data_IF_466133062334
#
_entry.id   IF_466133062334
#
_cell.length_a   1.000
_cell.length_b   1.000
_cell.length_c   1.000
_cell.angle_alpha   90.00
_cell.angle_beta   90.00
_cell.angle_gamma   90.00
#
_symmetry.space_group_name_H-M   'P 1'
#
loop_
_entity.id
_entity.type
_entity.pdbx_description
1 polymer ?
#
# COMPACT_ATOMS: atom_id res chain seq x y z
N UNK A 1 -8.83 -55.20 52.15
CA UNK A 1 -9.29 -54.80 50.51
C UNK A 1 -9.96 -53.49 50.22
N UNK A 2 -9.46 -53.90 48.88
CA UNK A 2 -9.45 -52.73 47.98
C UNK A 2 -10.27 -52.30 47.24
N UNK A 3 -10.11 -50.57 46.29
CA UNK A 3 -10.38 -50.54 45.23
C UNK A 3 -12.09 -49.57 45.48
N UNK A 4 -11.78 -48.41 44.82
CA UNK A 4 -11.42 -47.56 43.42
C UNK A 4 -11.55 -46.11 43.71
N UNK A 5 -10.78 -45.46 43.46
CA UNK A 5 -10.57 -44.29 43.27
C UNK A 5 -10.30 -43.97 41.84
N UNK A 6 -11.67 -43.80 41.35
CA UNK A 6 -12.17 -43.50 39.78
C UNK A 6 -11.09 -41.43 39.78
N UNK A 7 -9.96 -41.50 38.82
CA UNK A 7 -9.21 -40.84 38.45
C UNK A 7 -9.71 -40.34 36.86
N UNK A 8 -10.94 -39.38 36.85
CA UNK A 8 -11.11 -38.40 35.52
C UNK A 8 -9.67 -38.06 35.08
N UNK A 9 -9.03 -38.99 33.99
CA UNK A 9 -8.41 -38.23 33.12
C UNK A 9 -8.76 -36.61 32.04
N UNK A 10 -9.08 -35.63 32.68
CA UNK A 10 -9.00 -35.06 31.51
C UNK A 10 -8.09 -34.90 30.84
N UNK A 11 -8.96 -35.52 29.37
CA UNK A 11 -7.91 -35.35 28.42
C UNK A 11 -7.93 -34.10 27.80
N UNK A 12 -7.18 -33.29 27.89
CA UNK A 12 -7.05 -31.80 27.53
C UNK A 12 -6.65 -32.05 26.01
N UNK A 13 -7.98 -31.83 25.20
CA UNK A 13 -7.79 -31.67 23.56
C UNK A 13 -6.72 -30.50 23.15
N UNK A 14 -5.62 -30.80 23.05
CA UNK A 14 -5.15 -29.65 22.52
C UNK A 14 -5.64 -29.83 21.07
N UNK A 15 -6.45 -28.82 20.50
CA UNK A 15 -6.76 -28.72 19.53
C UNK A 15 -5.26 -27.76 18.37
N UNK A 16 -5.02 -29.07 17.66
CA UNK A 16 -3.85 -28.81 16.97
C UNK A 16 -4.59 -27.46 15.71
N UNK A 17 -4.49 -26.88 16.02
CA UNK A 17 -4.96 -25.50 15.08
C UNK A 17 -3.99 -25.73 13.99
N UNK A 18 -4.83 -26.20 13.03
CA UNK A 18 -4.25 -26.53 11.70
C UNK A 18 -3.67 -24.99 11.57
N UNK A 19 -2.66 -24.45 11.52
CA UNK A 19 -2.23 -23.27 11.17
C UNK A 19 -2.51 -23.60 9.64
N UNK A 20 -3.82 -22.93 9.19
CA UNK A 20 -4.03 -22.66 7.82
C UNK A 20 -2.77 -22.08 7.71
N UNK A 21 -1.97 -21.98 6.56
CA UNK A 21 -0.88 -21.67 6.12
C UNK A 21 -1.33 -20.23 5.59
N UNK A 22 -1.23 -18.99 6.37
CA UNK A 22 -1.55 -18.11 6.28
C UNK A 22 -1.37 -17.46 4.95
N UNK A 23 -2.27 -16.61 4.06
CA UNK A 23 -1.77 -16.51 2.83
C UNK A 23 -2.35 -14.84 3.27
N UNK A 24 -1.84 -13.96 2.08
CA UNK A 24 -1.71 -12.47 2.16
C UNK A 24 -3.73 -12.32 1.69
N UNK A 25 -4.28 -11.12 2.22
CA UNK A 25 -5.12 -10.69 2.30
C UNK A 25 -5.85 -10.43 0.83
N UNK A 26 -4.37 -10.16 0.15
CA UNK A 26 -4.19 -9.85 -1.47
C UNK A 26 -5.19 -10.70 -2.24
N UNK A 27 -5.77 -10.72 -3.28
CA UNK A 27 -6.17 -11.74 -4.28
C UNK A 27 -5.23 -11.85 -5.27
N UNK A 28 -5.55 -12.79 -5.80
CA UNK A 28 -4.74 -13.67 -7.36
C UNK A 28 -3.22 -13.35 -7.54
N UNK A 29 -2.39 -13.02 -8.38
CA UNK A 29 -0.46 -13.08 -8.60
C UNK A 29 -0.69 -11.80 -7.54
N UNK A 30 0.54 -11.94 -7.06
CA UNK A 30 0.97 -10.77 -6.38
C UNK A 30 2.81 -10.49 -6.39
N UNK A 31 2.85 -9.16 -6.72
CA UNK A 31 4.35 -8.83 -6.44
C UNK A 31 4.94 -9.19 -5.41
N UNK A 32 5.79 -9.61 -5.27
CA UNK A 32 6.35 -10.02 -3.52
C UNK A 32 7.87 -8.93 -3.74
N UNK A 33 7.75 -8.01 -2.53
CA UNK A 33 8.99 -6.46 -2.70
C UNK A 33 9.51 -6.53 -1.47
N UNK A 34 10.49 -6.84 -1.39
CA UNK A 34 11.54 -6.82 0.09
C UNK A 34 10.63 -5.09 0.54
N UNK A 35 11.05 -4.86 1.83
CA UNK A 35 10.68 -4.08 3.01
C UNK A 35 11.24 -2.94 2.46
N UNK A 36 12.73 -2.90 2.16
CA UNK A 36 13.70 -2.12 2.21
C UNK A 36 13.60 -1.42 0.32
N UNK A 37 13.21 -1.69 -0.18
CA UNK A 37 12.57 -1.13 -1.86
C UNK A 37 11.57 -1.64 -2.29
N UNK A 38 10.41 -1.25 -2.47
CA UNK A 38 9.02 -1.81 -2.85
C UNK A 38 9.28 -1.76 -4.59
N UNK A 39 10.35 -0.78 -5.33
CA UNK A 39 11.00 -1.14 -6.49
C UNK A 39 11.04 -2.19 -7.13
N UNK A 40 11.37 -3.38 -6.40
CA UNK A 40 12.28 -4.53 -6.77
C UNK A 40 11.10 -5.92 -6.03
N UNK A 41 11.24 -6.66 -7.27
CA UNK A 41 10.25 -7.25 -6.98
C UNK A 41 10.97 -9.00 -7.07
N UNK A 42 10.44 -10.15 -6.54
CA UNK A 42 11.24 -11.45 -6.41
C UNK A 42 10.61 -11.64 -7.82
N UNK A 43 11.73 -12.08 -7.99
CA UNK A 43 11.63 -13.07 -9.55
C UNK A 43 12.49 -13.68 -10.32
N UNK A 44 11.68 -15.16 -10.75
CA UNK A 44 12.32 -16.32 -11.18
C UNK A 44 13.12 -15.88 -12.41
N UNK A 45 14.26 -16.74 -12.44
CA UNK A 45 15.38 -16.81 -13.87
C UNK A 45 14.41 -16.57 -14.82
N UNK A 46 13.82 -17.93 -15.18
CA UNK A 46 12.97 -18.58 -16.08
C UNK A 46 11.87 -19.48 -15.81
N UNK A 47 11.42 -20.04 -16.76
CA UNK A 47 10.30 -21.59 -16.33
C UNK A 47 10.74 -22.84 -16.69
N UNK A 48 12.54 -22.86 -15.81
CA UNK A 48 12.78 -23.89 -16.10
C UNK A 48 12.80 -24.31 -14.51
N UNK A 49 12.98 -25.80 -14.16
CA UNK A 49 13.09 -26.35 -12.68
C UNK A 49 14.33 -26.35 -12.37
N UNK A 50 14.83 -25.59 -11.10
CA UNK A 50 16.11 -25.23 -10.48
C UNK A 50 16.32 -23.73 -11.01
N UNK A 51 15.37 -22.89 -11.44
CA UNK A 51 15.62 -21.80 -12.44
C UNK A 51 16.10 -21.14 -10.96
N UNK A 52 17.07 -20.11 -10.48
CA UNK A 52 16.98 -19.27 -9.63
C UNK A 52 15.72 -17.99 -9.11
N UNK A 53 15.98 -17.83 -8.04
CA UNK A 53 14.53 -16.50 -7.52
C UNK A 53 15.95 -15.74 -7.07
N UNK A 54 15.69 -14.44 -7.72
CA UNK A 54 16.61 -13.30 -7.45
C UNK A 54 15.49 -12.03 -7.27
N UNK A 55 16.08 -10.48 -6.47
CA UNK A 55 15.16 -9.55 -6.69
C UNK A 55 15.44 -8.92 -8.13
N UNK A 56 14.59 -8.35 -8.95
CA UNK A 56 15.08 -7.59 -9.81
C UNK A 56 13.90 -6.18 -10.31
N UNK A 57 14.04 -5.13 -10.39
CA UNK A 57 13.55 -4.05 -10.70
C UNK A 57 11.97 -4.72 -11.47
N UNK A 58 11.05 -3.98 -10.71
CA UNK A 58 9.52 -4.46 -10.73
C UNK A 58 8.63 -3.99 -12.48
N UNK A 59 8.23 -4.83 -13.04
CA UNK A 59 8.06 -4.89 -14.27
C UNK A 59 6.99 -5.31 -14.66
N UNK A 60 5.89 -6.46 -14.01
CA UNK A 60 5.18 -6.98 -13.95
C UNK A 60 5.09 -8.39 -14.96
N UNK A 61 5.82 -8.36 -14.78
CA UNK A 61 6.57 -9.75 -16.29
C UNK A 61 5.83 -10.95 -15.17
N UNK A 62 5.31 -12.05 -15.84
CA UNK A 62 4.81 -13.43 -15.18
C UNK A 62 6.16 -13.51 -14.65
N UNK A 63 6.85 -13.80 -14.94
CA UNK A 63 8.35 -14.26 -13.68
C UNK A 63 8.31 -13.02 -12.49
N UNK A 64 7.24 -12.24 -12.26
CA UNK A 64 7.18 -11.54 -10.89
C UNK A 64 5.87 -11.75 -10.03
N UNK A 65 4.59 -12.59 -10.78
CA UNK A 65 3.69 -12.56 -10.41
C UNK A 65 3.79 -13.81 -9.43
N UNK A 66 3.20 -13.92 -7.89
CA UNK A 66 2.98 -14.95 -6.97
C UNK A 66 2.04 -15.17 -6.64
N UNK A 67 1.34 -16.71 -7.02
CA UNK A 67 0.08 -17.25 -6.53
C UNK A 67 0.16 -17.81 -5.13
N UNK A 68 -0.31 -17.35 -3.98
CA UNK A 68 -0.40 -17.87 -2.55
C UNK A 68 -1.19 -19.11 -2.92
N UNK A 69 -1.25 -19.75 -2.86
CA UNK A 69 -2.27 -21.10 -2.68
C UNK A 69 -1.97 -22.29 -1.44
N UNK A 70 -2.69 -22.52 -1.11
CA UNK A 70 -2.51 -23.76 0.10
C UNK A 70 -0.89 -24.06 0.79
N UNK A 71 -0.01 -23.22 1.06
CA UNK A 71 0.97 -22.76 1.43
C UNK A 71 2.15 -23.11 0.36
N UNK A 72 1.39 -23.43 -1.09
CA UNK A 72 2.62 -23.23 -2.09
C UNK A 72 2.06 -21.82 -2.72
N UNK A 73 3.90 -21.03 -3.02
CA UNK A 73 4.10 -19.53 -3.73
C UNK A 73 4.31 -19.93 -5.09
N UNK A 74 3.59 -20.05 -6.11
CA UNK A 74 3.58 -20.34 -7.28
C UNK A 74 3.93 -19.32 -8.27
N UNK A 75 4.51 -19.67 -9.43
CA UNK A 75 4.82 -18.27 -10.49
C UNK A 75 4.56 -19.37 -11.79
N UNK A 76 4.25 -18.67 -12.88
CA UNK A 76 4.03 -19.43 -14.09
C UNK A 76 3.12 -20.69 -14.51
N UNK A 77 2.08 -20.63 -13.46
CA UNK A 77 1.19 -21.32 -13.00
C UNK A 77 1.42 -22.64 -12.14
N UNK A 78 2.50 -23.25 -13.10
CA UNK A 78 3.10 -24.83 -12.33
C UNK A 78 4.43 -24.62 -11.62
N UNK A 79 4.68 -23.78 -11.31
CA UNK A 79 6.02 -23.73 -10.90
C UNK A 79 5.79 -23.14 -9.12
N UNK A 80 6.82 -23.69 -8.12
CA UNK A 80 6.76 -23.85 -6.84
C UNK A 80 7.58 -22.64 -6.61
N UNK A 81 8.14 -21.50 -5.77
CA UNK A 81 9.02 -20.96 -4.51
C UNK A 81 9.37 -22.76 -3.74
N UNK A 82 10.71 -22.73 -3.84
CA UNK A 82 11.33 -24.16 -3.66
C UNK A 82 13.10 -23.89 -3.16
N UNK A 83 12.78 -24.59 -1.60
CA UNK A 83 14.19 -24.63 -0.85
C UNK A 83 15.02 -25.42 -1.71
N UNK A 84 15.91 -24.75 -1.78
CA UNK A 84 17.51 -25.54 -2.86
C UNK A 84 18.08 -26.99 -2.29
N UNK A 85 17.45 -27.84 -2.53
CA UNK A 85 17.90 -29.77 -1.93
C UNK A 85 17.26 -29.53 -0.53
N UNK A 86 15.72 -28.74 -0.35
CA UNK A 86 15.44 -28.97 1.09
C UNK A 86 16.66 -29.19 2.42
N UNK A 87 17.88 -27.88 2.12
CA UNK A 87 18.83 -27.54 3.10
C UNK A 87 18.22 -26.55 4.22
N UNK A 88 18.29 -26.98 5.60
CA UNK A 88 17.80 -26.44 6.72
C UNK A 88 18.96 -25.16 7.07
N UNK A 89 20.11 -25.11 6.09
CA UNK A 89 21.43 -23.90 6.58
C UNK A 89 20.93 -22.82 6.26
N UNK A 90 21.21 -21.81 7.45
CA UNK A 90 21.49 -20.49 6.72
C UNK A 90 22.18 -20.00 5.74
N UNK A 91 21.56 -19.29 4.98
CA UNK A 91 22.48 -18.83 3.40
C UNK A 91 21.83 -19.53 2.57
N UNK A 92 20.94 -20.82 2.68
CA UNK A 92 20.31 -21.54 1.50
C UNK A 92 19.33 -20.94 0.75
N UNK A 93 20.12 -20.73 -0.75
CA UNK A 93 19.13 -19.44 -1.66
C UNK A 93 18.33 -20.41 -2.01
N UNK A 94 16.81 -19.92 -2.50
CA UNK A 94 15.79 -20.36 -3.23
C UNK A 94 16.16 -20.63 -4.49
N UNK A 95 15.02 -21.78 -5.19
CA UNK A 95 14.42 -21.60 -6.56
C UNK A 95 13.01 -21.82 -6.70
N UNK A 96 12.89 -21.83 -8.16
CA UNK A 96 11.46 -22.58 -8.58
C UNK A 96 12.09 -24.07 -9.22
N UNK A 97 10.78 -24.89 -8.72
CA UNK A 97 10.78 -25.97 -9.47
C UNK A 97 9.15 -26.41 -9.43
N UNK A 98 8.79 -28.17 -10.54
CA UNK A 98 7.53 -27.98 -10.64
C UNK A 98 7.28 -28.41 -9.18
N UNK A 99 5.77 -27.85 -8.82
CA UNK A 99 5.26 -28.04 -7.97
C UNK A 99 4.41 -29.46 -7.86
N UNK A 100 4.55 -29.90 -6.92
CA UNK A 100 4.27 -31.27 -5.94
C UNK A 100 3.18 -30.96 -5.92
N UNK A 101 2.16 -32.64 -5.92
CA UNK A 101 1.03 -32.79 -5.55
C UNK A 101 0.61 -33.44 -4.40
N UNK A 102 1.71 -33.81 -3.41
CA UNK A 102 1.76 -34.30 -2.43
C UNK A 102 2.56 -33.31 -1.07
N UNK A 103 2.38 -32.22 -1.16
CA UNK A 103 3.02 -30.95 -0.42
C UNK A 103 4.05 -31.64 0.14
N UNK A 104 5.30 -31.18 -0.77
CA UNK A 104 6.46 -31.42 -0.63
C UNK A 104 6.97 -30.43 0.25
N UNK A 105 7.65 -30.27 1.61
CA UNK A 105 8.16 -29.76 2.35
C UNK A 105 9.20 -28.35 1.88
N UNK A 106 9.95 -29.03 1.04
CA UNK A 106 10.05 -27.61 0.39
C UNK A 106 9.79 -26.69 -0.56
N UNK A 107 8.61 -26.97 -0.45
CA UNK A 107 7.35 -25.85 -1.09
C UNK A 107 6.51 -25.17 -0.64
N UNK A 108 6.82 -25.28 0.94
CA UNK A 108 5.26 -25.05 1.77
C UNK A 108 6.32 -24.11 2.71
N UNK A 109 5.55 -22.60 2.01
CA UNK A 109 5.37 -21.37 2.98
C UNK A 109 4.48 -21.25 3.46
N UNK A 110 3.86 -19.83 4.04
CA UNK A 110 2.90 -19.24 4.75
C UNK A 110 3.37 -17.60 4.95
N UNK A 111 2.74 -17.06 4.59
CA UNK A 111 2.60 -15.08 4.69
C UNK A 111 2.19 -15.25 6.69
N UNK A 112 2.89 -14.69 7.16
CA UNK A 112 2.89 -13.72 8.26
C UNK A 112 1.94 -12.17 8.40
N UNK A 113 1.06 -11.92 9.59
CA UNK A 113 0.65 -10.79 9.56
C UNK A 113 1.67 -9.39 10.00
N UNK A 114 3.09 -10.10 9.81
CA UNK A 114 4.10 -9.57 10.39
C UNK A 114 4.84 -9.06 9.26
N UNK A 115 4.40 -9.68 7.94
CA UNK A 115 5.48 -9.55 6.67
C UNK A 115 6.54 -10.57 5.99
N UNK A 116 6.09 -11.60 6.86
CA UNK A 116 7.47 -12.74 6.92
C UNK A 116 6.80 -13.70 5.68
N UNK A 117 7.70 -13.87 5.29
CA UNK A 117 7.35 -15.16 3.89
C UNK A 117 8.69 -16.03 4.72
N UNK A 118 7.51 -17.25 5.37
CA UNK A 118 8.45 -18.37 6.64
C UNK A 118 7.74 -19.41 6.14
N UNK A 119 9.09 -20.15 6.26
CA UNK A 119 9.17 -21.81 5.68
C UNK A 119 8.22 -23.10 6.74
N UNK A 120 7.49 -23.19 6.27
CA UNK A 120 6.27 -24.35 7.25
C UNK A 120 7.02 -25.31 8.11
N UNK A 121 6.66 -24.96 9.77
CA UNK A 121 7.71 -26.01 10.38
C UNK A 121 9.23 -26.05 10.92
N UNK A 122 9.55 -24.56 9.70
CA UNK A 122 11.39 -24.64 10.04
C UNK A 122 12.09 -23.58 10.78
N UNK A 123 11.11 -22.59 10.95
CA UNK A 123 11.83 -21.94 11.48
C UNK A 123 12.62 -20.92 11.15
N UNK A 124 12.72 -20.82 9.88
CA UNK A 124 13.16 -20.16 8.75
C UNK A 124 12.06 -19.07 7.51
N UNK A 125 12.64 -17.84 7.21
CA UNK A 125 12.37 -16.97 6.43
C UNK A 125 12.86 -16.74 5.16
N UNK A 126 12.09 -16.27 4.60
CA UNK A 126 12.80 -15.52 3.25
C UNK A 126 13.19 -14.52 3.63
N UNK A 127 14.90 -14.10 4.02
CA UNK A 127 15.94 -13.31 3.30
C UNK A 127 16.12 -12.33 2.33
N UNK A 128 16.53 -11.17 2.32
CA UNK A 128 17.41 -10.73 1.58
C UNK A 128 18.90 -10.32 1.63
N UNK A 129 19.55 -11.17 1.13
CA UNK A 129 20.93 -11.29 1.63
C UNK A 129 21.55 -10.19 2.07
N UNK A 130 21.90 -9.90 2.74
CA UNK A 130 22.80 -8.80 3.49
C UNK A 130 22.12 -7.58 3.07
N UNK A 131 20.68 -7.48 3.14
CA UNK A 131 19.83 -6.25 2.57
C UNK A 131 20.13 -5.52 1.74
N UNK A 132 21.11 -6.01 0.13
CA UNK A 132 21.22 -5.64 -0.80
C UNK A 132 19.90 -5.47 -1.35
N UNK A 133 19.46 -3.84 -2.35
CA UNK A 133 18.56 -4.26 -2.69
C UNK A 133 19.02 -4.15 -4.68
N UNK A 134 20.27 -4.56 -4.78
CA UNK A 134 20.89 -4.58 -6.10
C UNK A 134 19.97 -5.85 -7.39
N UNK A 135 19.67 -5.32 -8.54
CA UNK A 135 19.22 -6.51 -9.40
C UNK A 135 20.60 -7.70 -9.43
N UNK A 136 19.63 -8.97 -9.42
CA UNK A 136 20.50 -9.81 -9.38
C UNK A 136 20.68 -10.58 -7.70
N UNK A 137 20.67 -9.45 -6.92
CA UNK A 137 20.63 -10.42 -5.21
C UNK A 137 19.60 -11.84 -5.21
N UNK A 138 20.58 -12.54 -4.72
CA UNK A 138 19.38 -13.24 -4.54
C UNK A 138 18.83 -14.13 -3.04
N UNK A 139 17.41 -14.04 -2.23
CA UNK A 139 17.44 -14.32 -1.37
C UNK A 139 17.49 -15.82 -1.09
N UNK A 140 17.65 -15.84 0.38
CA UNK A 140 18.37 -16.75 1.26
C UNK A 140 16.83 -17.13 1.96
N UNK A 141 17.40 -18.76 2.81
CA UNK A 141 16.56 -18.67 3.95
C UNK A 141 17.76 -18.19 5.11
N UNK A 142 17.00 -17.90 6.41
CA UNK A 142 17.35 -17.45 7.57
C UNK A 142 16.39 -17.53 8.69
N UNK A 143 17.25 -17.76 9.85
CA UNK A 143 16.68 -18.23 10.99
C UNK A 143 15.55 -16.70 11.07
N UNK A 144 14.06 -17.13 11.18
CA UNK A 144 13.13 -16.24 11.60
C UNK A 144 13.39 -15.30 12.85
N UNK A 145 13.53 -13.27 12.21
CA UNK A 145 13.98 -12.61 12.92
C UNK A 145 12.96 -11.59 13.24
N UNK A 146 12.06 -11.11 13.93
CA UNK A 146 11.51 -9.85 13.86
C UNK A 146 11.78 -8.91 14.60
N UNK A 147 13.35 -8.32 14.30
CA UNK A 147 13.63 -7.38 13.93
C UNK A 147 14.13 -7.03 13.29
N UNK A 148 14.71 -7.74 11.87
CA UNK A 148 15.35 -7.95 10.62
C UNK A 148 14.46 -7.31 9.39
N UNK A 149 14.39 -6.50 8.98
CA UNK A 149 14.07 -6.07 8.12
C UNK A 149 14.09 -6.49 6.63
N UNK A 150 15.53 -6.96 6.67
CA UNK A 150 15.99 -7.97 5.49
C UNK A 150 14.48 -9.19 5.37
N UNK A 151 14.22 -9.52 6.21
CA UNK A 151 12.87 -10.30 5.99
C UNK A 151 11.16 -9.80 5.69
N UNK A 152 11.31 -8.48 5.79
CA UNK A 152 9.76 -8.33 5.55
C UNK A 152 9.93 -8.17 4.11
N UNK A 153 8.92 -8.82 3.81
CA UNK A 153 8.32 -8.50 2.24
C UNK A 153 7.04 -8.13 2.50
N UNK A 154 6.78 -6.86 1.33
CA UNK A 154 5.60 -6.11 1.30
C UNK A 154 4.65 -7.27 -0.07
N UNK A 155 3.51 -7.05 -0.13
CA UNK A 155 3.31 -7.50 -1.44
C UNK A 155 1.83 -6.95 -2.04
N UNK A 156 1.93 -6.50 -3.09
CA UNK A 156 1.03 -5.96 -3.99
C UNK A 156 1.17 -6.36 -5.31
N UNK A 157 0.67 -5.00 -6.19
CA UNK A 157 0.43 -5.42 -7.44
C UNK A 157 1.07 -3.86 -8.52
N UNK A 158 0.90 -4.35 -9.53
CA UNK A 158 1.47 -3.45 -10.67
C UNK A 158 0.48 -2.57 -10.75
N UNK A 159 0.62 -1.40 -10.75
CA UNK A 159 0.04 -0.03 -11.86
C UNK A 159 -0.37 -0.61 -13.26
N UNK A 160 0.15 -1.34 -13.52
CA UNK A 160 -0.49 -1.39 -15.11
C UNK A 160 -0.90 -3.08 -15.17
N UNK A 161 -1.63 -3.46 -14.26
CA UNK A 161 -1.86 -4.56 -14.03
C UNK A 161 -3.11 -5.06 -12.73
N UNK A 162 -3.26 -4.29 -12.24
CA UNK A 162 -4.51 -4.61 -11.16
C UNK A 162 -5.53 -5.31 -11.12
N UNK A 163 -5.92 -6.28 -10.45
CA UNK A 163 -7.17 -7.01 -10.44
C UNK A 163 -8.65 -6.19 -10.12
N UNK A 164 -9.46 -6.38 -10.49
CA UNK A 164 -11.01 -5.79 -10.38
C UNK A 164 -11.14 -5.59 -9.28
N UNK A 165 -11.09 -6.30 -8.00
CA UNK A 165 -10.68 -6.10 -6.26
C UNK A 165 -9.44 -7.01 -6.02
N UNK A 166 -9.11 -6.00 -5.01
CA UNK A 166 -7.39 -6.71 -4.32
C UNK A 166 -7.93 -7.45 -3.28
N UNK A 167 -9.31 -7.43 -2.56
CA UNK A 167 -9.84 -7.96 -1.34
C UNK A 167 -10.97 -8.80 -1.38
N UNK A 168 -11.37 -9.79 -0.36
CA UNK A 168 -12.17 -9.73 0.06
C UNK A 168 -13.19 -8.40 0.33
N UNK A 169 -14.38 -8.40 0.45
CA UNK A 169 -15.47 -7.51 0.80
C UNK A 169 -15.28 -6.15 0.62
N UNK A 170 -14.63 -6.09 -0.34
CA UNK A 170 -14.02 -5.30 -1.03
C UNK A 170 -15.49 -4.27 -2.37
N UNK A 171 -16.48 -3.21 -1.67
CA UNK A 171 -17.16 -2.53 -2.10
C UNK A 171 -16.68 -1.82 -3.82
N UNK A 172 -15.68 -1.31 -4.22
CA UNK A 172 -15.19 -0.43 -5.04
C UNK A 172 -14.15 -1.44 -5.97
N UNK A 173 -13.47 -0.96 -6.74
CA UNK A 173 -12.54 -1.99 -7.71
C UNK A 173 -11.42 -1.01 -7.90
N UNK A 174 -10.49 -1.67 -8.11
CA UNK A 174 -8.93 -0.93 -8.35
C UNK A 174 -8.29 -1.14 -10.05
N UNK A 175 -9.18 -2.04 -10.52
CA UNK A 175 -8.92 -1.37 -12.05
C UNK A 175 -10.11 -0.59 -12.84
N UNK A 176 -9.61 1.10 -12.53
CA UNK A 176 -10.84 1.77 -12.55
C UNK A 176 -10.88 2.20 -13.97
N UNK A 177 -10.09 1.84 -15.23
CA UNK A 177 -10.10 2.47 -16.54
C UNK A 177 -9.08 3.71 -16.09
N UNK A 178 -9.71 4.46 -17.73
CA UNK A 178 -8.77 5.89 -17.71
C UNK A 178 -9.60 7.30 -17.98
N UNK A 179 -11.42 7.21 -17.63
CA UNK A 179 -11.91 7.96 -17.73
C UNK A 179 -12.44 8.10 -16.37
N UNK A 180 -12.54 9.73 -15.93
CA UNK A 180 -12.95 9.95 -14.91
C UNK A 180 -14.76 9.74 -14.94
N UNK A 181 -15.14 9.86 -13.70
CA UNK A 181 -17.15 9.29 -13.70
C UNK A 181 -17.06 10.20 -12.16
N UNK A 182 -17.89 10.97 -11.87
CA UNK A 182 -18.69 11.14 -10.58
C UNK A 182 -19.27 10.06 -9.76
N UNK A 183 -19.61 9.07 -10.85
CA UNK A 183 -20.33 7.50 -10.17
C UNK A 183 -19.22 6.67 -10.22
N UNK A 184 -17.88 6.84 -10.11
CA UNK A 184 -16.38 5.86 -10.10
C UNK A 184 -16.76 5.26 -9.03
N UNK A 185 -16.25 4.13 -9.16
CA UNK A 185 -16.14 3.33 -7.38
C UNK A 185 -15.03 2.87 -7.83
N UNK A 186 -13.96 3.31 -8.45
CA UNK A 186 -12.51 3.51 -8.04
C UNK A 186 -11.85 3.72 -6.30
N UNK A 187 -10.71 2.48 -6.36
CA UNK A 187 -10.64 2.58 -4.77
C UNK A 187 -8.85 2.73 -4.68
N UNK A 188 -8.68 3.02 -5.81
CA UNK A 188 -6.85 3.49 -6.36
C UNK A 188 -6.75 4.47 -6.45
N UNK A 189 -5.52 4.90 -5.25
CA UNK A 189 -5.26 6.44 -5.03
C UNK A 189 -3.53 6.60 -5.91
N UNK A 190 -3.80 7.86 -5.81
CA UNK A 190 -2.53 8.18 -6.24
C UNK A 190 -2.07 9.62 -6.13
N UNK A 191 -0.74 9.68 -5.57
CA UNK A 191 0.29 11.01 -4.93
C UNK A 191 1.42 10.95 -5.74
N UNK A 192 1.32 12.19 -6.61
CA UNK A 192 2.38 12.72 -7.07
C UNK A 192 2.91 14.07 -7.16
N UNK A 193 2.08 15.04 -6.86
CA UNK A 193 2.30 16.33 -6.98
C UNK A 193 0.81 16.97 -6.32
N UNK A 194 1.17 18.44 -6.09
CA UNK A 194 -0.29 19.18 -5.64
C UNK A 194 -1.20 19.49 -6.98
N UNK A 195 -0.78 18.82 -8.28
CA UNK A 195 -1.07 19.23 -9.13
C UNK A 195 -2.05 17.28 -9.39
N UNK A 196 -1.63 16.46 -9.16
CA UNK A 196 -1.63 15.09 -9.43
C UNK A 196 -1.84 14.14 -7.96
N UNK A 197 -2.69 14.15 -7.53
CA UNK A 197 -3.04 13.61 -6.02
C UNK A 197 -4.23 13.21 -5.85
N UNK A 198 -5.16 12.10 -5.00
CA UNK A 198 -6.06 11.72 -4.59
C UNK A 198 -6.46 12.29 -3.35
N UNK A 199 -7.95 11.73 -2.75
CA UNK A 199 -7.91 11.96 -1.15
C UNK A 199 -9.46 11.31 -1.39
N UNK A 200 -9.56 10.47 -0.02
CA UNK A 200 -10.45 9.17 0.04
C UNK A 200 -12.01 9.90 0.04
N UNK A 201 -12.95 9.53 0.17
CA UNK A 201 -14.19 10.60 0.27
C UNK A 201 -15.77 9.43 -0.42
N UNK A 202 -16.74 9.83 0.48
CA UNK A 202 -18.15 8.47 0.43
C UNK A 202 -18.36 8.42 -1.08
N UNK A 203 -18.22 7.12 -1.28
CA UNK A 203 -19.33 7.20 -2.58
C UNK A 203 -20.84 7.94 -2.62
N UNK A 204 -21.35 7.95 -1.64
CA UNK A 204 -22.81 8.45 -1.57
C UNK A 204 -22.56 9.08 -0.34
N UNK A 205 -23.22 10.56 -0.34
CA UNK A 205 -23.11 11.02 1.29
C UNK A 205 -23.64 10.39 2.84
N UNK A 206 -22.46 10.80 3.51
CA UNK A 206 -22.52 10.22 4.49
C UNK A 206 -20.91 10.47 5.85
N UNK A 207 -21.04 9.99 7.22
CA UNK A 207 -19.61 10.92 7.73
C UNK A 207 -18.67 10.07 7.11
N UNK A 208 -17.45 10.65 7.07
CA UNK A 208 -16.10 9.18 6.80
C UNK A 208 -16.14 8.34 8.02
N UNK A 209 -16.37 7.82 9.30
CA UNK A 209 -16.38 7.16 10.44
C UNK A 209 -17.20 6.30 9.77
N UNK A 210 -18.50 6.46 9.44
CA UNK A 210 -19.37 5.77 9.03
C UNK A 210 -19.07 4.97 7.66
N UNK A 211 -18.68 5.70 6.65
CA UNK A 211 -18.26 5.57 5.35
C UNK A 211 -16.44 4.74 5.16
N UNK A 212 -15.88 4.60 5.83
CA UNK A 212 -14.79 4.61 6.52
C UNK A 212 -14.01 3.39 5.14
N UNK A 213 -15.00 1.92 5.27
CA UNK A 213 -14.82 1.12 4.97
C UNK A 213 -14.71 0.85 2.79
N UNK A 214 -15.88 1.66 2.52
CA UNK A 214 -16.18 2.02 1.15
C UNK A 214 -15.85 2.90 0.32
N UNK A 215 -15.01 4.19 0.93
CA UNK A 215 -14.47 5.00 0.51
C UNK A 215 -13.98 4.64 -0.99
N UNK A 216 -14.29 5.95 -1.78
CA UNK A 216 -13.81 5.89 -3.56
C UNK A 216 -12.58 7.18 -3.51
N UNK A 217 -11.84 6.94 -4.22
CA UNK A 217 -11.32 8.05 -5.02
C UNK A 217 -11.43 9.23 -5.53
N UNK A 218 -11.22 10.11 -5.22
CA UNK A 218 -11.23 11.44 -6.02
C UNK A 218 -10.04 12.52 -6.35
N UNK A 219 -9.59 12.41 -7.88
CA UNK A 219 -8.50 12.50 -7.53
C UNK A 219 -8.58 14.01 -8.35
N UNK A 220 -7.23 15.12 -8.35
CA UNK A 220 -7.52 16.19 -8.82
C UNK A 220 -7.27 16.05 -10.47
N UNK A 221 -7.11 15.07 -10.97
CA UNK A 221 -6.10 14.26 -12.38
C UNK A 221 -7.34 13.91 -12.89
N UNK A 222 -7.94 13.78 -14.29
CA UNK A 222 -8.33 12.32 -15.21
C UNK A 222 -7.52 11.53 -15.44
N UNK A 223 -7.80 10.91 -16.32
CA UNK A 223 -7.03 9.67 -16.70
C UNK A 223 -6.99 8.52 -15.50
N UNK A 224 -7.12 8.65 -14.51
CA UNK A 224 -7.20 7.81 -13.72
C UNK A 224 -8.07 6.70 -13.26
N UNK A 225 -9.63 6.98 -13.87
CA UNK A 225 -10.85 6.24 -13.63
C UNK A 225 -11.66 6.41 -12.49
N UNK A 226 -10.88 7.24 -11.94
CA UNK A 226 -11.65 7.98 -10.71
C UNK A 226 -12.87 8.66 -10.72
N UNK A 227 -12.88 9.15 -9.49
CA UNK A 227 -13.88 10.74 -9.51
C UNK A 227 -13.11 11.79 -9.27
N UNK A 228 -13.48 13.13 -9.86
CA UNK A 228 -12.53 14.05 -9.60
C UNK A 228 -13.22 15.24 -8.54
N UNK A 229 -12.04 15.32 -7.85
CA UNK A 229 -12.12 16.71 -6.93
C UNK A 229 -12.70 17.86 -7.16
N UNK A 230 -13.88 18.22 -7.07
CA UNK A 230 -15.27 18.77 -7.90
C UNK A 230 -14.18 20.68 -7.99
N UNK A 231 -14.27 21.52 -9.15
CA UNK A 231 -13.56 22.30 -9.08
C UNK A 231 -14.03 23.34 -7.86
N UNK A 232 -12.83 24.04 -7.40
CA UNK A 232 -13.08 25.08 -6.07
C UNK A 232 -13.31 24.53 -4.59
N UNK A 233 -13.03 23.25 -4.72
CA UNK A 233 -13.23 22.41 -3.40
C UNK A 233 -12.16 22.66 -2.66
N UNK A 234 -11.06 22.93 -3.22
CA UNK A 234 -9.38 23.08 -3.37
C UNK A 234 -9.04 24.37 -2.65
N UNK A 235 -9.33 24.69 -1.65
CA UNK A 235 -8.62 26.52 -1.12
C UNK A 235 -7.21 26.03 -1.23
N UNK A 236 -6.55 25.88 -0.85
CA UNK A 236 -5.15 25.02 0.04
C UNK A 236 -4.36 24.22 -0.38
N UNK A 237 -3.72 23.63 -0.99
CA UNK A 237 -2.55 22.35 -1.47
C UNK A 237 -0.96 22.81 -1.32
N UNK A 238 -0.60 22.07 -0.13
CA UNK A 238 1.09 22.30 0.00
C UNK A 238 1.08 20.69 -0.60
N UNK A 239 2.06 19.89 -1.11
CA UNK A 239 2.46 18.95 -1.70
C UNK A 239 4.36 19.24 -1.27
N UNK A 240 4.55 18.38 -0.97
CA UNK A 240 5.89 18.38 -0.19
C UNK A 240 6.64 16.45 -0.23
N UNK A 241 7.73 16.29 -1.13
CA UNK A 241 8.35 14.87 -1.20
C UNK A 241 9.83 15.13 -0.63
N UNK A 242 10.16 13.87 0.30
CA UNK A 242 11.08 14.12 1.25
C UNK A 242 12.00 12.82 0.68
N UNK A 243 12.61 12.36 1.21
CA UNK A 243 13.62 11.15 1.32
C UNK A 243 12.66 9.88 1.48
N UNK A 244 11.82 9.96 2.69
CA UNK A 244 11.31 8.88 2.79
C UNK A 244 9.42 8.75 2.37
N UNK A 245 8.84 10.15 2.41
CA UNK A 245 7.39 10.10 1.86
C UNK A 245 7.17 11.13 0.88
N UNK A 246 6.17 10.99 0.56
CA UNK A 246 5.12 11.80 -0.11
C UNK A 246 3.99 12.37 0.54
N UNK A 247 3.59 13.48 0.82
CA UNK A 247 2.31 14.09 1.59
C UNK A 247 1.71 14.98 0.55
N UNK A 248 0.31 15.55 0.73
CA UNK A 248 -0.30 16.35 0.67
C UNK A 248 -0.87 16.91 1.94
N UNK A 249 -0.86 18.43 1.90
CA UNK A 249 -2.48 18.79 2.95
C UNK A 249 -2.80 19.79 2.34
N UNK A 250 -3.64 19.88 2.70
CA UNK A 250 -4.63 21.31 2.12
C UNK A 250 -6.11 21.64 2.96
N UNK A 251 -6.73 22.28 2.65
CA UNK A 251 -7.72 22.91 3.14
C UNK A 251 -8.67 23.21 1.85
N UNK A 252 -10.24 23.15 2.28
CA UNK A 252 -11.17 23.39 1.25
C UNK A 252 -12.54 23.19 1.91
N UNK A 253 -13.98 23.03 0.65
CA UNK A 253 -14.98 22.72 1.36
C UNK A 253 -15.06 21.49 0.41
N UNK A 254 -15.39 20.31 1.04
CA UNK A 254 -15.19 18.93 0.65
C UNK A 254 -16.42 18.35 0.96
N UNK A 255 -17.65 19.20 1.06
CA UNK A 255 -18.93 18.91 1.32
C UNK A 255 -19.86 18.29 -0.46
N UNK A 256 -18.48 18.94 -1.63
CA UNK A 256 -19.40 18.22 -2.48
C UNK A 256 -18.55 17.08 -3.22
N UNK A 257 -17.91 16.87 -2.00
CA UNK A 257 -17.56 14.92 -2.44
C UNK A 257 -18.38 14.27 -1.11
N UNK A 258 -19.53 14.87 -1.40
CA UNK A 258 -20.12 13.88 -0.17
C UNK A 258 -20.08 13.45 1.34
N UNK A 259 -19.45 14.26 1.80
CA UNK A 259 -19.17 14.85 3.21
C UNK A 259 -20.05 15.18 4.01
N UNK A 260 -20.55 15.09 4.76
CA UNK A 260 -21.62 16.11 5.30
C UNK A 260 -20.69 17.63 6.24
N UNK A 261 -21.74 18.83 6.19
CA UNK A 261 -21.05 19.60 6.62
C UNK A 261 -20.64 19.46 8.45
N UNK A 262 -19.31 19.74 8.66
CA UNK A 262 -19.42 19.67 10.16
C UNK A 262 -19.02 18.39 10.93
N UNK A 263 -19.17 17.39 9.58
CA UNK A 263 -17.79 16.02 9.63
C UNK A 263 -16.53 16.39 9.96
N UNK A 264 -16.33 16.31 11.44
CA UNK A 264 -14.38 16.17 11.81
C UNK A 264 -13.56 15.37 10.71
N UNK A 265 -14.24 14.33 10.28
CA UNK A 265 -13.24 13.09 9.83
C UNK A 265 -13.35 11.98 10.23
N UNK A 266 -12.03 11.16 9.65
CA UNK A 266 -11.30 9.91 10.36
C UNK A 266 -10.32 9.65 9.75
N UNK A 267 -9.38 8.37 10.00
CA UNK A 267 -8.11 8.49 9.39
C UNK A 267 -8.54 7.34 8.64
N UNK A 268 -8.17 7.34 7.29
CA UNK A 268 -7.51 5.89 6.67
C UNK A 268 -6.49 5.99 6.52
N UNK A 269 -6.45 4.15 6.33
CA UNK A 269 -5.20 3.49 6.26
C UNK A 269 -5.17 2.18 5.76
N UNK A 270 -3.95 1.75 5.42
CA UNK A 270 -4.01 0.39 4.80
C UNK A 270 -4.22 -0.94 5.25
N UNK A 271 -4.64 -0.96 6.44
CA UNK A 271 -4.77 -2.29 8.13
C UNK A 271 -5.94 -1.84 8.18
N UNK A 272 -6.21 -0.76 8.90
CA UNK A 272 -7.44 -0.71 9.52
C UNK A 272 -7.73 -1.61 10.92
N UNK A 273 -9.21 -1.47 11.80
CA UNK A 273 -9.13 -2.31 12.94
C UNK A 273 -8.98 -3.68 12.43
N UNK A 274 -9.17 -4.29 11.42
CA UNK A 274 -9.54 -5.95 11.28
C UNK A 274 -8.29 -6.44 10.31
N UNK A 275 -7.12 -5.17 9.95
CA UNK A 275 -6.17 -5.92 8.93
C UNK A 275 -6.60 -5.52 7.96
N UNK A 276 -7.71 -5.53 6.90
CA UNK A 276 -7.97 -5.49 5.78
C UNK A 276 -8.30 -3.85 5.18
N UNK A 277 -7.95 -3.27 5.73
CA UNK A 277 -7.94 -1.23 5.47
C UNK A 277 -9.21 -0.84 5.47
N UNK A 278 -8.73 0.29 5.51
CA UNK A 278 -9.62 1.60 5.16
C UNK A 278 -9.77 3.02 4.49
N UNK A 279 -10.06 2.58 3.34
CA UNK A 279 -11.26 1.56 2.78
C UNK A 279 -10.73 -0.18 2.35
N UNK A 280 -11.29 -1.11 2.40
CA UNK A 280 -11.13 -1.86 2.72
C UNK A 280 -10.85 -2.48 1.04
N UNK A 281 -9.23 -3.10 0.70
CA UNK A 281 -8.85 -2.79 -1.16
C UNK A 281 -8.16 -1.43 -1.68
N UNK A 282 -8.48 -0.79 -0.17
CA UNK A 282 -7.32 0.72 -1.05
C UNK A 282 -5.68 0.19 -1.42
N UNK A 283 -5.60 1.10 -2.78
CA UNK A 283 -4.03 0.80 -2.89
C UNK A 283 -3.66 2.42 -3.57
N UNK A 284 -2.22 2.51 -2.84
CA UNK A 284 -1.76 3.80 -2.82
C UNK A 284 -0.76 3.98 -4.05
N UNK A 285 -0.62 4.79 -4.70
CA UNK A 285 0.63 4.37 -5.99
C UNK A 285 1.31 6.00 -5.80
N UNK A 286 2.34 6.17 -6.59
CA UNK A 286 2.93 7.23 -7.16
C UNK A 286 4.46 7.48 -7.64
N UNK A 287 4.70 8.05 -8.28
CA UNK A 287 6.17 8.79 -9.27
C UNK A 287 7.29 9.08 -8.15
N UNK A 288 6.83 9.28 -6.85
CA UNK A 288 8.07 10.31 -5.89
C UNK A 288 9.26 9.42 -5.94
N UNK A 289 9.19 7.85 -5.46
CA UNK A 289 10.20 6.93 -5.29
C UNK A 289 10.36 5.92 -6.59
N UNK A 290 9.95 6.01 -7.70
CA UNK A 290 9.72 5.31 -8.60
C UNK A 290 8.76 5.08 -9.28
N UNK A 291 8.71 5.02 -10.66
CA UNK A 291 7.39 4.98 -11.84
C UNK A 291 6.79 3.84 -11.47
N UNK A 292 5.34 4.82 -11.20
CA UNK A 292 3.69 3.89 -10.56
C UNK A 292 4.04 3.08 -9.49
N UNK A 293 5.00 3.14 -8.31
CA UNK A 293 5.30 2.83 -7.12
C UNK A 293 4.32 2.50 -6.53
N UNK A 294 3.93 1.11 -5.83
CA UNK A 294 2.60 1.03 -4.96
C UNK A 294 3.38 1.34 -3.68
N UNK A 295 2.78 2.39 -2.78
CA UNK A 295 2.94 2.88 -1.31
C UNK A 295 1.81 1.52 -0.21
N UNK A 296 2.50 1.26 0.28
CA UNK A 296 2.44 -0.27 1.11
C UNK A 296 2.01 0.69 2.38
N UNK A 297 2.69 1.33 2.88
CA UNK A 297 2.12 2.17 4.00
C UNK A 297 1.56 3.89 3.98
N UNK A 298 0.26 3.95 4.32
CA UNK A 298 0.01 5.30 4.01
C UNK A 298 -1.08 5.54 4.89
N UNK A 299 -1.07 7.37 5.05
CA UNK A 299 -2.32 7.44 5.95
C UNK A 299 -3.28 8.55 5.34
N UNK A 300 -4.42 8.79 5.25
CA UNK A 300 -5.41 9.65 4.57
C UNK A 300 -6.28 9.88 5.77
N UNK A 301 -6.25 11.16 6.53
CA UNK A 301 -7.59 11.91 6.80
C UNK A 301 -7.90 13.01 5.90
N UNK A 302 -9.30 13.04 5.67
CA UNK A 302 -10.43 13.91 5.34
C UNK A 302 -11.82 14.03 6.37
N UNK A 303 -11.95 15.70 6.18
CA UNK A 303 -12.65 16.11 6.90
C UNK A 303 -13.80 16.89 6.03
N UNK A 304 -14.56 17.51 6.39
CA UNK A 304 -15.61 18.25 5.44
C UNK A 304 -14.72 19.83 5.19
N UNK A 305 -13.53 19.70 5.87
CA UNK A 305 -12.72 21.42 5.04
C UNK A 305 -11.38 21.30 5.10
N UNK A 306 -10.69 19.98 5.55
CA UNK A 306 -9.43 19.92 5.80
C UNK A 306 -9.23 18.44 5.05
N UNK A 307 -7.81 18.08 4.32
CA UNK A 307 -7.17 16.90 4.49
C UNK A 307 -5.86 16.64 4.50
N UNK A 308 -4.94 15.64 4.61
CA UNK A 308 -4.07 15.21 4.58
C UNK A 308 -3.74 14.10 3.68
N UNK A 309 -2.45 13.43 3.51
CA UNK A 309 -2.19 12.38 3.10
C UNK A 309 -0.62 12.25 2.86
N UNK A 310 -0.24 10.85 3.76
CA UNK A 310 1.30 10.72 3.31
C UNK A 310 0.94 9.26 2.44
N UNK A 311 2.12 8.94 2.43
CA UNK A 311 2.94 7.83 1.63
C UNK A 311 4.08 7.75 1.84
N UNK A 312 4.56 6.34 2.49
CA UNK A 312 5.72 6.49 3.07
C UNK A 312 6.86 4.81 2.13
N UNK A 313 8.09 4.70 2.48
CA UNK A 313 8.74 4.23 1.81
C UNK A 313 9.85 3.99 2.53
N UNK A 314 10.33 1.96 2.36
CA UNK A 314 11.87 1.84 2.74
C UNK A 314 11.19 1.31 4.48
N UNK A 315 12.38 0.68 4.86
CA UNK A 315 12.00 0.14 6.50
C UNK A 315 11.46 0.85 7.55
N UNK A 316 11.51 2.39 7.51
CA UNK A 316 10.87 3.10 8.38
C UNK A 316 9.75 3.67 8.19
N UNK A 317 8.73 3.46 7.11
CA UNK A 317 7.33 3.75 6.59
C UNK A 317 6.59 3.47 7.41
N UNK A 318 6.38 2.12 8.55
CA UNK A 318 5.22 2.17 9.12
C UNK A 318 5.29 2.92 10.36
N UNK A 319 6.64 3.62 10.59
CA UNK A 319 6.67 4.49 11.38
C UNK A 319 6.57 6.18 11.17
N UNK A 320 6.85 6.50 10.15
CA UNK A 320 6.62 7.69 9.11
C UNK A 320 5.25 7.58 8.83
N UNK A 321 3.94 6.94 8.70
CA UNK A 321 2.77 6.45 8.50
C UNK A 321 2.31 5.73 9.46
N UNK A 322 2.12 6.24 10.50
CA UNK A 322 1.48 5.28 11.55
C UNK A 322 -0.22 5.19 11.62
N UNK A 323 -0.73 4.58 12.13
CA UNK A 323 -1.87 3.68 12.20
C UNK A 323 -2.62 3.60 13.17
N UNK A 324 -2.50 4.21 14.50
CA UNK A 324 -2.84 4.58 15.76
C UNK A 324 -3.12 5.29 16.34
N UNK A 325 -2.85 7.02 15.72
CA UNK A 325 -3.34 8.18 16.08
C UNK A 325 -4.17 8.62 15.30
N UNK A 326 -5.98 7.73 14.97
CA UNK A 326 -6.87 8.27 14.33
C UNK A 326 -7.52 9.27 14.62
N UNK A 327 -7.69 9.88 16.54
CA UNK A 327 -8.40 10.89 16.89
C UNK A 327 -7.51 12.44 17.08
N UNK A 328 -6.23 12.31 16.28
CA UNK A 328 -5.85 13.06 16.47
C UNK A 328 -5.02 14.21 15.51
N UNK A 329 -6.00 13.83 14.10
CA UNK A 329 -6.21 15.08 12.78
C UNK A 329 -5.19 14.80 12.16
N UNK A 330 -5.14 15.57 10.97
CA UNK A 330 -3.87 16.40 10.43
C UNK A 330 -3.03 17.23 11.07
N UNK A 331 -3.11 17.74 11.46
CA UNK A 331 -1.73 19.03 12.11
C UNK A 331 -1.59 18.15 12.91
N UNK A 332 -1.37 17.37 13.92
CA UNK A 332 -0.82 16.39 14.98
C UNK A 332 -0.08 15.18 13.84
N UNK A 333 -1.11 14.76 12.85
CA UNK A 333 -0.28 13.89 12.60
C UNK A 333 0.86 13.67 11.30
N UNK A 334 0.10 15.01 10.74
CA UNK A 334 1.39 15.33 9.16
C UNK A 334 1.61 16.83 9.35
N UNK A 335 1.84 17.52 10.42
CA UNK A 335 2.60 18.93 10.40
C UNK A 335 3.13 19.35 9.04
N UNK A 336 2.66 20.45 8.30
CA UNK A 336 2.72 21.07 7.32
C UNK A 336 2.17 22.55 7.04
N UNK A 337 1.94 22.89 5.89
CA UNK A 337 1.12 24.02 5.48
C UNK A 337 0.19 24.07 5.05
N UNK A 338 -0.99 24.40 5.73
CA UNK A 338 -2.78 24.30 5.69
C UNK A 338 -3.22 25.74 5.19
N UNK A 339 -2.60 27.23 4.93
CA UNK A 339 -3.05 27.65 4.46
C UNK A 339 -4.14 28.18 3.62
N UNK A 340 -4.98 28.40 3.60
CA UNK A 340 -5.68 28.84 1.84
C UNK A 340 -5.02 30.08 1.85
N UNK A 341 -5.18 30.12 0.10
CA UNK A 341 -4.60 30.98 -1.00
C UNK A 341 -3.40 29.94 -1.39
N UNK A 342 -2.44 28.86 -0.66
CA UNK A 342 -1.30 28.36 -0.94
C UNK A 342 -1.57 27.47 -1.51
N UNK A 343 -1.06 27.02 -2.78
CA UNK A 343 -0.72 26.04 -3.58
C UNK A 343 0.31 25.86 -3.87
N UNK A 344 1.24 24.62 -3.84
CA UNK A 344 2.90 24.38 -3.65
C UNK A 344 2.93 23.10 -3.59
N UNK A 345 4.11 22.96 -4.83
CA UNK A 345 4.81 21.75 -4.64
C UNK A 345 6.13 22.16 -4.25
N UNK A 346 7.11 21.21 -3.06
CA UNK A 346 7.92 21.12 -2.42
C UNK A 346 8.89 20.07 -2.46
N UNK A 347 9.85 20.38 -2.06
CA UNK A 347 10.99 19.34 -1.20
C UNK A 347 11.12 19.61 0.13
N UNK A 348 11.05 18.34 0.67
CA UNK A 348 11.36 18.69 2.50
C UNK A 348 11.92 17.70 2.77
N UNK A 349 12.46 18.03 4.39
CA UNK A 349 12.92 16.95 5.40
C UNK A 349 12.31 16.03 5.53
N UNK A 350 12.56 14.70 5.82
CA UNK A 350 11.79 13.76 6.89
C UNK A 350 11.42 14.65 8.02
N UNK A 351 9.96 14.19 8.80
CA UNK A 351 9.04 15.05 9.81
C UNK A 351 9.68 13.81 10.81
N UNK A 352 9.78 14.14 12.24
CA UNK A 352 9.81 13.34 12.99
C UNK A 352 8.29 12.10 13.21
N UNK A 353 9.09 10.95 13.58
CA UNK A 353 8.09 9.81 13.51
C UNK A 353 6.67 10.25 14.47
N UNK A 354 5.45 9.64 14.30
CA UNK A 354 4.04 10.02 15.02
C UNK A 354 4.32 9.79 16.07
N UNK A 355 4.02 10.63 17.20
CA UNK A 355 4.26 9.74 18.82
C UNK A 355 5.17 9.88 19.32
N UNK A 356 6.49 10.19 18.69
CA UNK A 356 8.01 9.59 19.13
C UNK A 356 8.54 10.79 19.23
N UNK A 357 8.89 10.98 20.71
CA UNK A 357 9.23 12.57 21.26
C UNK A 357 10.54 11.64 22.22
N UNK A 358 11.67 12.13 21.28
CA UNK A 358 12.96 12.04 21.75
C UNK A 358 12.86 10.29 21.81
N UNK A 359 13.46 9.72 23.09
CA UNK A 359 13.29 8.32 23.44
C UNK A 359 11.80 7.67 23.58
N UNK A 360 10.94 8.59 23.53
CA UNK A 360 9.74 8.15 24.15
C UNK A 360 8.76 8.24 23.37
N UNK A 361 7.67 7.18 22.97
CA UNK A 361 6.67 6.96 22.50
C UNK A 361 5.43 7.23 23.49
N UNK A 362 4.36 8.01 22.98
CA UNK A 362 3.33 8.60 23.37
C UNK A 362 2.39 7.94 22.53
N UNK A 363 1.16 7.32 23.21
CA UNK A 363 -0.11 6.38 22.55
C UNK A 363 -1.75 7.07 23.03
N UNK A 364 -2.24 7.13 21.69
CA UNK A 364 -3.30 7.86 21.84
C UNK A 364 -4.30 6.97 23.17
N UNK A 365 -4.66 8.21 23.64
CA UNK A 365 -5.32 8.00 24.73
C UNK A 365 -4.38 7.94 26.12
N UNK A 366 -3.11 8.73 26.19
CA UNK A 366 -2.54 9.06 27.34
C UNK A 366 -2.59 10.29 27.96
N UNK A 367 -2.46 10.48 29.03
CA UNK A 367 -2.64 11.90 29.30
C UNK A 367 -1.35 12.43 30.33
N UNK A 368 -0.61 13.80 29.70
CA UNK A 368 -1.40 14.89 29.03
C UNK A 368 -1.11 14.14 27.75
N UNK A 369 -2.02 14.32 26.72
CA UNK A 369 -1.42 14.85 25.24
C UNK A 369 -0.73 15.81 24.70
N UNK A 370 0.65 15.18 24.11
CA UNK A 370 1.39 15.86 23.87
C UNK A 370 1.23 17.10 22.63
N UNK A 371 2.16 18.07 22.25
CA UNK A 371 2.19 19.12 21.38
C UNK A 371 2.45 18.26 20.05
N UNK A 372 2.30 18.62 19.01
CA UNK A 372 2.11 17.88 17.64
C UNK A 372 3.57 18.44 17.22
N UNK A 373 4.40 17.66 16.55
CA UNK A 373 5.49 17.95 16.19
C UNK A 373 5.96 19.26 15.10
N UNK A 374 6.81 19.46 15.24
CA UNK A 374 6.90 21.07 14.30
C UNK A 374 6.65 20.50 13.09
N UNK A 375 6.66 21.51 12.07
CA UNK A 375 6.54 21.12 10.88
C UNK A 375 7.72 20.94 9.90
N UNK A 376 7.94 19.66 9.06
CA UNK A 376 9.69 19.75 9.10
C UNK A 376 9.61 20.77 7.48
N UNK A 377 11.17 21.24 7.77
CA UNK A 377 11.90 22.28 6.55
C UNK A 377 10.96 21.94 5.47
N UNK A 378 10.89 22.91 4.64
CA UNK A 378 10.28 23.04 3.03
C UNK A 378 11.14 23.82 2.13
N UNK A 379 11.34 23.62 1.04
CA UNK A 379 12.74 24.10 0.26
C UNK A 379 12.45 23.67 -1.53
N UNK A 380 12.30 24.12 -2.23
CA UNK A 380 12.62 24.52 -3.77
C UNK A 380 10.85 24.40 -3.92
N UNK A 381 10.34 25.00 -3.19
CA UNK A 381 8.83 25.37 -3.21
C UNK A 381 8.54 25.83 -4.88
N UNK A 382 7.49 25.39 -5.66
CA UNK A 382 7.00 25.84 -6.75
C UNK A 382 5.58 26.09 -6.40
N UNK A 383 5.61 27.64 -6.15
CA UNK A 383 3.82 27.93 -6.73
C UNK A 383 3.21 27.97 -7.48
N UNK A 384 2.01 27.41 -7.39
CA UNK A 384 0.71 26.95 -8.36
C UNK A 384 -0.04 28.33 -8.53
N UNK A 385 -0.46 28.47 -9.43
CA UNK A 385 -1.82 29.72 -9.34
C UNK A 385 -3.11 29.38 -8.24
N UNK A 386 -3.34 27.93 -9.24
CA UNK A 386 -4.54 27.02 -8.45
C UNK A 386 -4.18 25.55 -8.78
N UNK A 387 -4.77 24.82 -8.05
CA UNK A 387 -5.39 23.62 -7.91
C UNK A 387 -6.47 23.01 -8.42
N UNK A 388 -6.85 22.75 -10.00
CA UNK A 388 -8.20 22.53 -10.09
C UNK A 388 -8.00 21.00 -10.88
N UNK A 389 -9.11 21.12 -11.78
CA UNK A 389 -9.54 19.52 -12.52
C UNK A 389 -8.64 19.66 -13.57
N UNK A 390 -7.56 18.96 -13.70
CA UNK A 390 -6.74 18.94 -15.58
C UNK A 390 -6.88 18.08 -16.23
N UNK A 391 -7.05 17.59 -17.21
CA UNK A 391 -7.92 16.84 -18.37
C UNK A 391 -6.45 16.05 -18.41
N UNK A 392 -6.06 14.80 -18.21
CA UNK A 392 -5.04 13.95 -18.42
C UNK A 392 -4.62 14.71 -20.08
N UNK A 393 -2.95 15.24 -20.21
CA UNK A 393 -2.77 15.24 -21.93
C UNK A 393 -2.45 13.92 -22.34
N UNK A 394 -2.88 14.11 -23.68
CA UNK A 394 -2.73 13.14 -24.75
C UNK A 394 -1.87 13.55 -25.12
N UNK A 395 -0.73 12.02 -24.98
CA UNK A 395 0.54 12.05 -25.41
C UNK A 395 0.54 13.12 -27.25
N UNK A 396 1.02 14.25 -27.32
CA UNK A 396 1.63 14.73 -28.18
C UNK A 396 1.98 13.97 -28.78
N UNK A 397 1.82 13.78 -30.26
CA UNK A 397 2.50 13.64 -31.37
C UNK A 397 3.36 14.52 -31.79
N UNK A 398 4.63 14.15 -32.66
CA UNK A 398 5.60 15.33 -33.03
C UNK A 398 5.75 16.41 -33.89
N UNK A 399 4.08 16.36 -34.37
CA UNK A 399 3.69 17.69 -35.26
C UNK A 399 2.64 18.56 -34.56
N UNK A 400 2.51 18.22 -33.10
CA UNK A 400 1.51 19.53 -32.71
C UNK A 400 0.19 20.20 -33.07
N UNK A 401 -0.83 19.42 -33.55
CA UNK A 401 -1.79 19.26 -33.85
C UNK A 401 -2.81 19.09 -33.16
N UNK A 402 -4.06 19.08 -32.76
CA UNK A 402 -5.16 18.82 -32.49
C UNK A 402 -5.79 18.60 -33.48
N UNK A 403 -5.92 17.08 -33.71
CA UNK A 403 -7.20 16.64 -34.82
C UNK A 403 -8.68 17.03 -33.75
N UNK A 404 -9.13 18.06 -34.09
CA UNK A 404 -10.76 18.18 -33.83
C UNK A 404 -11.51 17.47 -35.08
N UNK A 405 -12.18 16.44 -35.04
CA UNK A 405 -12.84 15.93 -36.49
C UNK A 405 -13.82 17.09 -36.16
N UNK A 406 -13.67 17.74 -37.63
CA UNK A 406 -14.95 18.11 -37.95
C UNK A 406 -16.34 17.85 -37.85
N UNK A 407 -17.57 18.39 -37.46
CA UNK A 407 -18.79 17.55 -38.19
C UNK A 407 -19.11 17.86 -39.43
N UNK A 408 -19.68 16.53 -40.04
CA UNK A 408 -19.97 17.66 -41.42
C UNK A 408 -20.81 18.34 -41.37
N UNK A 409 -20.65 19.16 -42.77
CA UNK A 409 -21.74 20.68 -42.89
C UNK A 409 -22.52 19.74 -43.41
N UNK A 410 -24.33 20.94 -42.91
CA UNK A 410 -25.46 21.00 -43.60
C UNK A 410 -25.12 21.10 -45.14
N UNK A 411 -25.62 19.81 -45.90
CA UNK A 411 -25.77 20.09 -47.35
C UNK A 411 -27.42 21.01 -47.67
N UNK A 412 -27.64 22.07 -48.49
CA UNK A 412 -28.05 23.21 -48.85
C UNK A 412 -29.05 22.43 -50.21
#
# INVERSE_FOLDING_TARGET
MPFLKTSLLTVAFLAIQLVNAQTPHFKGELLMQPRLSNAKCLTAASNSDGAEVSIQTCTGADSQRWLFNDGSVKVFGNKCLDVTNGSTADGTKLQIWTCSNNRNPNQQFYYTGDLHLAWTNHGKCLDLTNGSTDDGNRPQLWSCDGGNTNQFWNVGYSANNLPQTSQDGQAGVNHCGTQSSQDSMCQTAWINSAEDFCVWAPPSPGTIGDTERIEVAYCTKSGRGTRLIPDGSLKGVHFVKTPHYVQVTGVGDFTSMNIPRGDDGGELDPHGADGLGNPIGGLVYGSGFGSNLQYHEWTNFVSYNEFCFRACVGANAPTLCQHIYDVMGCAWNMPANYNAGVFENCEGDDGEPMGVYGTSTWFQGQEPTPAAHPAPASSNCHILPTVGVTPARKKRDSNGFDMVKRAPSPSY
#
